data_IF_871334439174
#
_entry.id   IF_871334439174
#
_cell.length_a   1.000
_cell.length_b   1.000
_cell.length_c   1.000
_cell.angle_alpha   90.00
_cell.angle_beta   90.00
_cell.angle_gamma   90.00
#
_symmetry.space_group_name_H-M   'P 1'
#
loop_
_entity.id
_entity.type
_entity.pdbx_description
1 polymer ?
#
# COMPACT_ATOMS: atom_id res chain seq x y z
N UNK A 1 15.88 -14.01 2.92
CA UNK A 1 14.57 -14.90 3.77
C UNK A 1 14.07 -14.21 4.59
N UNK A 2 13.05 -13.87 4.62
CA UNK A 2 12.44 -13.28 6.08
C UNK A 2 11.73 -14.25 6.99
N UNK A 3 11.98 -13.39 8.05
CA UNK A 3 11.64 -14.01 9.32
C UNK A 3 10.47 -14.00 9.43
N UNK A 4 9.75 -15.04 10.10
CA UNK A 4 8.46 -15.04 10.67
C UNK A 4 7.41 -13.75 11.07
N UNK A 5 8.60 -12.73 12.14
CA UNK A 5 8.64 -11.65 12.52
C UNK A 5 8.03 -10.58 11.25
N UNK A 6 9.01 -10.75 10.40
CA UNK A 6 8.84 -9.82 9.38
C UNK A 6 7.88 -9.92 8.42
N UNK A 7 7.68 -11.10 8.25
CA UNK A 7 6.44 -11.82 7.36
C UNK A 7 4.86 -11.46 8.22
N UNK A 8 5.00 -11.61 9.23
CA UNK A 8 3.83 -10.99 10.36
C UNK A 8 3.13 -9.57 10.53
N UNK A 9 4.72 -8.57 10.52
CA UNK A 9 4.86 -7.44 10.83
C UNK A 9 4.33 -6.72 9.06
N UNK A 10 4.37 -7.19 8.10
CA UNK A 10 3.86 -7.09 6.91
C UNK A 10 2.27 -6.72 6.75
N UNK A 11 1.81 -8.05 7.23
CA UNK A 11 0.49 -7.83 7.01
C UNK A 11 -0.69 -7.37 8.05
N UNK A 12 -1.42 -5.91 7.12
CA UNK A 12 -2.08 -5.57 7.83
C UNK A 12 -3.85 -6.13 7.92
N UNK A 13 -4.29 -6.90 7.24
CA UNK A 13 -5.26 -7.95 7.35
C UNK A 13 -5.03 -9.14 7.27
N UNK A 14 -5.35 -9.83 7.99
CA UNK A 14 -4.55 -11.18 8.51
C UNK A 14 -5.92 -12.37 8.39
N UNK A 15 -6.08 -11.92 6.98
CA UNK A 15 -7.76 -12.87 6.61
C UNK A 15 -7.69 -13.18 5.34
N UNK A 16 -8.03 -14.14 4.44
CA UNK A 16 -8.61 -14.37 3.20
C UNK A 16 -9.66 -13.72 2.72
N UNK A 17 -10.19 -13.67 1.09
CA UNK A 17 -11.34 -13.14 0.37
C UNK A 17 -12.39 -13.10 1.07
N UNK A 18 -12.46 -14.80 1.63
CA UNK A 18 -13.59 -15.73 1.80
C UNK A 18 -13.99 -15.33 3.09
N UNK A 19 -12.69 -15.17 4.04
CA UNK A 19 -13.37 -14.70 5.82
C UNK A 19 -12.98 -13.31 6.22
N UNK A 20 -13.14 -12.42 4.98
CA UNK A 20 -12.63 -11.24 4.90
C UNK A 20 -14.04 -10.06 5.75
N UNK A 21 -13.90 -9.58 6.81
CA UNK A 21 -14.82 -8.24 7.11
C UNK A 21 -15.28 -7.31 6.63
N UNK A 22 -16.90 -6.91 6.66
CA UNK A 22 -17.47 -6.04 5.62
C UNK A 22 -16.50 -4.76 4.92
N UNK A 23 -15.57 -5.08 4.56
CA UNK A 23 -15.20 -3.84 3.82
C UNK A 23 -13.79 -4.25 2.53
N UNK A 24 -14.11 -5.95 2.29
CA UNK A 24 -13.43 -6.26 1.13
C UNK A 24 -11.72 -6.11 1.05
N UNK A 25 -10.81 -5.73 2.33
CA UNK A 25 -9.99 -5.83 2.58
C UNK A 25 -9.07 -6.93 2.82
N UNK A 26 -8.15 -7.72 2.22
CA UNK A 26 -7.85 -8.66 2.71
C UNK A 26 -5.86 -8.88 2.17
N UNK A 27 -5.16 -9.56 2.93
CA UNK A 27 -3.79 -9.69 2.96
C UNK A 27 -3.40 -11.01 2.50
N UNK A 28 -3.95 -12.20 2.73
CA UNK A 28 -3.45 -13.28 2.56
C UNK A 28 -4.53 -14.22 0.99
N UNK A 29 -3.82 -14.34 0.44
CA UNK A 29 -4.10 -14.95 -0.96
C UNK A 29 -5.10 -16.48 -0.60
N UNK A 30 -5.35 -17.20 -1.24
CA UNK A 30 -5.61 -18.96 -0.69
C UNK A 30 -4.56 -19.66 -1.11
N UNK A 31 -3.66 -19.48 -2.11
CA UNK A 31 -2.44 -20.18 -2.40
C UNK A 31 -1.41 -19.96 -1.52
N UNK A 32 -1.53 -18.83 -0.66
CA UNK A 32 -0.53 -18.28 0.24
C UNK A 32 -1.33 -18.90 1.87
N UNK A 33 -2.49 -19.39 2.15
CA UNK A 33 -2.67 -19.65 3.39
C UNK A 33 -2.17 -20.88 4.47
N UNK A 34 -1.40 -21.60 3.67
CA UNK A 34 -1.05 -22.72 4.35
C UNK A 34 0.17 -22.46 4.60
N UNK A 35 1.26 -21.40 4.18
CA UNK A 35 2.47 -20.49 4.55
C UNK A 35 2.07 -19.63 5.76
N UNK A 36 1.05 -18.78 5.83
CA UNK A 36 0.69 -17.81 6.27
C UNK A 36 0.32 -18.52 8.19
N UNK A 37 -0.18 -19.85 7.59
CA UNK A 37 -0.79 -20.52 9.04
C UNK A 37 0.39 -21.02 9.76
N UNK A 38 1.67 -21.39 8.95
CA UNK A 38 3.04 -21.46 9.59
C UNK A 38 3.41 -20.44 10.69
N UNK A 39 3.20 -19.05 9.51
CA UNK A 39 3.83 -17.89 10.33
C UNK A 39 3.11 -17.53 11.34
N UNK A 40 1.57 -17.34 11.23
CA UNK A 40 0.85 -17.30 12.06
C UNK A 40 1.31 -18.26 13.77
N UNK A 41 1.48 -19.46 13.55
CA UNK A 41 1.65 -20.19 14.71
C UNK A 41 2.96 -20.26 15.43
N UNK A 42 4.15 -20.14 14.50
CA UNK A 42 5.32 -19.42 14.75
C UNK A 42 5.49 -18.61 15.49
N UNK A 43 4.66 -17.25 15.22
CA UNK A 43 4.37 -16.06 16.38
C UNK A 43 3.67 -15.89 17.18
N UNK A 44 2.65 -17.05 17.69
CA UNK A 44 1.87 -17.13 18.22
C UNK A 44 0.52 -16.24 18.19
N UNK A 45 0.29 -15.76 16.58
CA UNK A 45 -1.11 -14.89 16.64
C UNK A 45 -2.41 -15.71 17.07
N UNK A 46 -3.02 -14.68 17.69
CA UNK A 46 -4.34 -15.32 18.37
C UNK A 46 -5.38 -15.41 17.27
N UNK A 47 -5.92 -16.86 16.91
CA UNK A 47 -7.12 -17.30 16.11
C UNK A 47 -8.05 -16.17 16.44
N UNK A 48 -8.71 -15.86 15.46
CA UNK A 48 -10.35 -14.67 15.35
C UNK A 48 -11.12 -15.41 14.61
N UNK A 49 -10.95 -16.17 13.95
CA UNK A 49 -12.02 -16.65 13.41
C UNK A 49 -11.47 -18.00 12.33
N UNK A 50 -12.29 -18.72 11.59
CA UNK A 50 -11.60 -19.74 10.44
C UNK A 50 -10.46 -18.80 9.38
N UNK A 51 -9.66 -18.67 9.15
CA UNK A 51 -8.81 -18.35 8.08
C UNK A 51 -8.64 -16.96 8.60
N UNK A 52 -8.72 -16.49 9.90
CA UNK A 52 -8.54 -15.00 10.89
C UNK A 52 -7.65 -15.03 11.93
N UNK A 53 -6.70 -14.13 11.73
CA UNK A 53 -5.85 -13.92 12.78
C UNK A 53 -5.93 -12.87 13.28
N UNK A 54 -5.35 -12.40 14.49
CA UNK A 54 -5.08 -10.68 14.91
C UNK A 54 -3.71 -10.41 14.68
N UNK A 55 -3.50 -9.14 14.18
CA UNK A 55 -2.90 -8.66 13.88
C UNK A 55 -1.68 -8.27 15.04
N UNK A 56 -0.23 -8.64 13.82
CA UNK A 56 0.43 -8.56 14.51
C UNK A 56 1.25 -7.37 14.86
N UNK A 57 2.00 -6.96 16.21
CA UNK A 57 1.63 -5.62 17.03
C UNK A 57 2.40 -4.76 16.00
N UNK A 58 3.95 -5.49 15.22
CA UNK A 58 4.66 -4.63 14.27
C UNK A 58 3.78 -4.16 13.50
N UNK A 59 2.72 -4.30 12.98
CA UNK A 59 1.59 -4.56 11.65
C UNK A 59 1.35 -3.33 11.81
N UNK A 60 0.88 -3.24 13.97
CA UNK A 60 0.45 -1.40 13.59
C UNK A 60 1.73 -0.12 13.55
N UNK A 61 2.88 -0.40 13.67
CA UNK A 61 3.99 0.73 13.67
C UNK A 61 4.06 0.66 12.38
N UNK A 62 4.07 -0.29 11.14
CA UNK A 62 3.95 -0.41 10.01
C UNK A 62 3.05 0.48 9.37
N UNK A 63 1.61 0.23 9.72
CA UNK A 63 0.74 1.26 9.36
C UNK A 63 0.17 2.25 9.69
N UNK A 64 0.98 2.92 10.81
CA UNK A 64 1.42 4.06 11.35
C UNK A 64 2.79 5.16 11.19
N UNK A 65 3.34 4.38 10.05
CA UNK A 65 4.60 5.01 9.54
C UNK A 65 4.43 5.27 8.06
N UNK A 66 3.70 4.02 6.90
CA UNK A 66 2.88 4.73 6.20
C UNK A 66 1.77 5.25 5.92
N UNK A 67 1.15 5.48 7.19
CA UNK A 67 0.15 6.86 7.53
C UNK A 67 0.80 8.38 7.35
N UNK A 68 1.91 8.29 8.44
CA UNK A 68 2.72 9.36 8.41
C UNK A 68 3.83 9.87 7.17
N UNK A 69 4.06 9.17 6.59
CA UNK A 69 4.66 9.42 5.15
C UNK A 69 3.44 9.57 4.11
N UNK A 70 2.95 9.31 4.28
CA UNK A 70 1.73 9.68 3.17
C UNK A 70 1.17 10.78 3.69
N UNK A 71 1.26 11.19 4.87
CA UNK A 71 0.45 12.76 5.04
C UNK A 71 1.61 13.66 4.73
N UNK A 72 2.66 13.28 5.37
CA UNK A 72 3.83 14.53 5.50
C UNK A 72 4.87 14.94 4.29
N UNK A 73 5.23 13.43 3.77
CA UNK A 73 5.86 13.33 2.64
C UNK A 73 5.18 14.00 1.11
N UNK A 74 3.60 13.88 1.00
CA UNK A 74 3.10 14.32 -0.07
C UNK A 74 3.17 15.73 0.05
N UNK A 75 2.93 16.22 1.34
CA UNK A 75 3.09 17.78 1.12
C UNK A 75 4.01 18.31 0.92
N UNK A 76 5.42 17.66 1.24
CA UNK A 76 6.78 18.72 0.92
C UNK A 76 7.13 17.92 -0.50
N UNK A 77 6.62 16.95 -1.55
CA UNK A 77 6.93 17.03 -2.65
C UNK A 77 5.88 17.97 -2.96
N UNK A 78 4.64 18.04 -2.79
CA UNK A 78 3.51 19.01 -3.31
C UNK A 78 4.13 20.26 -3.56
N UNK A 79 5.11 20.64 -2.08
CA UNK A 79 6.00 21.95 -2.74
C UNK A 79 6.79 22.22 -2.60
N UNK A 80 7.95 20.92 -3.15
CA UNK A 80 9.02 21.00 -4.57
C UNK A 80 8.20 21.41 -5.65
N UNK A 81 6.88 20.51 -6.12
CA UNK A 81 6.46 20.25 -7.39
C UNK A 81 5.54 22.09 -7.63
N UNK A 82 5.55 22.73 -6.69
CA UNK A 82 5.03 24.09 -6.51
C UNK A 82 3.68 24.00 -6.75
N UNK A 83 2.98 23.07 -6.29
CA UNK A 83 1.52 23.16 -5.67
C UNK A 83 1.08 23.66 -4.20
N UNK A 84 2.17 23.36 -3.44
CA UNK A 84 1.64 24.05 -2.18
C UNK A 84 2.65 24.97 -1.90
N UNK A 85 2.53 26.20 -1.40
CA UNK A 85 3.27 27.37 -0.43
C UNK A 85 4.10 27.00 0.35
N UNK A 86 5.51 26.99 0.36
CA UNK A 86 6.17 26.58 1.94
C UNK A 86 5.17 26.82 3.11
N UNK A 87 4.80 28.51 2.97
CA UNK A 87 4.26 29.11 4.00
C UNK A 87 3.18 28.25 4.67
N UNK A 88 2.31 28.03 3.62
CA UNK A 88 1.34 27.00 4.14
C UNK A 88 1.56 25.72 4.68
N UNK A 89 2.32 24.93 4.31
CA UNK A 89 3.67 24.08 4.70
C UNK A 89 4.03 24.16 6.45
N UNK A 90 4.40 25.29 6.40
CA UNK A 90 5.26 26.07 7.79
C UNK A 90 4.02 25.83 8.84
N UNK A 91 2.99 26.42 8.48
CA UNK A 91 1.97 26.86 9.54
C UNK A 91 0.84 25.74 9.44
N UNK A 92 0.95 24.95 8.71
CA UNK A 92 -0.06 23.62 9.07
C UNK A 92 1.13 23.06 10.69
N UNK A 93 2.51 22.70 10.13
CA UNK A 93 3.59 22.11 11.09
C UNK A 93 3.54 22.63 12.33
N UNK A 94 3.56 24.61 12.18
CA UNK A 94 3.86 25.06 13.40
C UNK A 94 3.16 24.62 15.02
N UNK A 95 1.82 24.31 14.97
CA UNK A 95 1.99 23.64 16.21
C UNK A 95 2.73 23.13 16.98
N UNK A 96 3.57 21.93 16.17
CA UNK A 96 4.60 21.41 16.63
C UNK A 96 5.84 21.19 16.78
N UNK A 97 5.87 21.84 14.92
CA UNK A 97 7.34 22.36 14.92
C UNK A 97 7.81 24.17 15.12
N UNK A 98 8.66 24.18 16.19
CA UNK A 98 9.25 25.35 16.06
C UNK A 98 9.86 26.07 15.29
N UNK A 99 9.69 26.89 14.25
CA UNK A 99 10.04 27.66 13.48
C UNK A 99 11.55 28.57 13.56
N UNK A 100 11.57 29.08 14.96
CA UNK A 100 13.14 29.25 15.34
C UNK A 100 13.76 28.44 15.41
N UNK A 101 13.67 27.05 15.62
CA UNK A 101 14.81 26.15 15.57
C UNK A 101 15.38 25.76 14.35
N UNK A 102 14.86 26.45 13.44
CA UNK A 102 15.24 25.72 11.78
C UNK A 102 15.78 27.29 11.16
N UNK A 103 15.26 28.29 11.61
CA UNK A 103 15.00 29.90 11.10
C UNK A 103 16.64 29.59 10.29
N UNK A 104 17.58 29.31 10.61
CA UNK A 104 19.11 29.82 9.80
C UNK A 104 18.92 29.03 8.45
N UNK A 105 18.27 28.03 8.38
CA UNK A 105 18.32 27.44 6.72
C UNK A 105 17.60 28.14 6.11
N UNK A 106 18.37 28.61 4.77
CA UNK A 106 18.01 29.70 4.00
C UNK A 106 17.93 29.12 2.56
N UNK A 107 17.77 28.18 2.42
CA UNK A 107 17.69 27.23 0.83
C UNK A 107 16.18 26.39 1.20
N UNK A 108 14.92 27.01 0.82
CA UNK A 108 13.60 26.52 0.39
C UNK A 108 13.38 24.99 0.53
N UNK A 109 14.13 24.21 -0.08
CA UNK A 109 13.46 22.36 0.15
C UNK A 109 14.71 21.99 1.40
N UNK A 110 15.40 22.46 2.08
CA UNK A 110 16.11 22.11 2.78
C UNK A 110 15.50 22.62 4.16
N UNK A 111 15.15 23.29 4.21
CA UNK A 111 13.93 23.87 5.24
C UNK A 111 12.80 23.18 5.14
N UNK A 112 12.00 22.97 3.72
CA UNK A 112 10.99 21.99 3.62
C UNK A 112 11.30 20.48 3.98
N UNK A 113 12.31 19.90 4.27
CA UNK A 113 13.15 18.79 4.64
C UNK A 113 13.02 18.69 6.23
N UNK A 114 13.78 19.88 6.33
CA UNK A 114 13.92 19.96 8.25
C UNK A 114 12.49 20.26 8.60
N UNK A 115 11.10 20.57 8.55
CA UNK A 115 9.82 20.77 8.59
C UNK A 115 9.56 19.37 8.92
N UNK A 116 9.67 18.42 8.11
CA UNK A 116 8.86 17.28 7.62
C UNK A 116 9.85 16.35 8.96
N UNK A 117 11.23 16.45 8.59
CA UNK A 117 12.01 15.46 9.52
C UNK A 117 11.60 16.04 10.90
N UNK A 118 11.89 17.19 11.68
CA UNK A 118 11.37 17.69 12.87
C UNK A 118 9.42 16.94 13.55
N UNK A 119 8.73 16.89 12.26
CA UNK A 119 7.07 16.65 12.49
C UNK A 119 7.50 14.78 12.55
N UNK A 120 8.25 14.47 11.83
CA UNK A 120 8.43 12.84 11.65
C UNK A 120 9.20 12.60 12.85
N UNK A 121 10.14 13.06 13.36
CA UNK A 121 10.70 12.70 14.61
C UNK A 121 9.74 12.85 15.62
N UNK A 122 8.78 14.03 15.61
CA UNK A 122 7.84 13.83 17.02
C UNK A 122 6.56 12.89 16.73
N UNK A 123 6.51 12.45 15.69
CA UNK A 123 5.52 11.29 14.98
C UNK A 123 5.68 9.89 16.03
N UNK A 124 7.08 9.77 15.67
CA UNK A 124 7.70 8.54 16.00
C UNK A 124 8.04 8.39 17.12
N UNK A 125 8.26 9.32 18.01
CA UNK A 125 7.95 9.42 19.44
C UNK A 125 7.00 8.99 20.13
N UNK A 126 6.38 9.80 19.86
CA UNK A 126 4.82 9.98 20.42
C UNK A 126 3.73 8.77 20.35
N UNK A 127 4.04 7.97 18.74
CA UNK A 127 3.22 6.52 18.71
C UNK A 127 4.41 5.68 19.06
N UNK A 128 5.12 5.76 19.13
CA UNK A 128 6.08 4.56 19.85
C UNK A 128 6.02 4.98 21.73
N UNK A 129 5.41 5.39 22.35
CA UNK A 129 5.17 6.08 23.28
C UNK A 129 3.43 5.19 23.29
N UNK A 130 2.42 5.47 22.30
CA UNK A 130 1.64 5.22 22.05
C UNK A 130 1.28 3.53 22.55
N UNK A 131 2.38 2.84 21.44
CA UNK A 131 2.79 1.69 21.36
C UNK A 131 2.61 1.23 22.54
N UNK A 132 3.88 1.58 23.42
CA UNK A 132 4.31 1.23 24.39
C UNK A 132 3.36 0.93 25.61
N UNK A 133 2.24 2.21 26.15
CA UNK A 133 1.41 1.96 27.11
C UNK A 133 0.43 0.60 26.43
N UNK A 134 0.01 0.14 25.21
CA UNK A 134 -1.07 -0.48 24.75
C UNK A 134 -0.10 -1.90 24.39
N UNK A 135 1.53 -2.24 24.54
CA UNK A 135 1.83 -3.36 24.38
C UNK A 135 1.07 -4.50 24.48
N UNK A 136 0.56 -4.87 25.89
CA UNK A 136 -0.20 -6.03 26.63
C UNK A 136 -1.38 -6.08 25.62
N UNK A 137 -2.08 -5.35 24.95
CA UNK A 137 -3.46 -5.33 24.47
C UNK A 137 -2.82 -5.70 23.01
N UNK A 138 -1.80 -5.09 22.27
CA UNK A 138 -1.55 -5.24 21.45
C UNK A 138 -0.90 -6.91 21.02
N UNK A 139 -0.41 -7.39 22.13
CA UNK A 139 -0.08 -8.95 22.25
C UNK A 139 -1.21 -9.47 22.28
N UNK A 140 -2.13 -9.48 22.84
CA UNK A 140 -3.31 -10.32 23.14
C UNK A 140 -4.37 -9.94 21.72
N UNK A 141 -4.32 -9.32 20.87
CA UNK A 141 -4.72 -8.62 19.65
C UNK A 141 -5.87 -7.77 20.03
N UNK A 142 -6.51 -7.24 20.92
CA UNK A 142 -7.03 -6.61 21.39
C UNK A 142 -7.10 -5.16 21.42
N UNK A 143 -6.66 -4.19 21.00
CA UNK A 143 -6.33 -3.05 20.65
C UNK A 143 -7.56 -2.34 20.88
N UNK A 144 -7.36 -1.47 22.22
CA UNK A 144 -8.68 -0.86 21.92
C UNK A 144 -9.22 0.75 21.04
N UNK A 145 -7.96 0.65 19.89
CA UNK A 145 -7.75 1.68 18.83
C UNK A 145 -8.21 1.05 17.63
N UNK A 146 -8.77 2.17 16.94
CA UNK A 146 -8.93 2.23 15.89
C UNK A 146 -7.37 1.81 15.31
N UNK A 147 -6.55 2.88 15.53
CA UNK A 147 -5.14 2.52 15.06
C UNK A 147 -4.22 3.49 15.85
N UNK A 148 -2.82 3.42 16.17
CA UNK A 148 -2.20 4.27 16.96
C UNK A 148 -2.19 5.80 16.61
N UNK A 149 -2.62 5.89 15.74
CA UNK A 149 -2.34 7.74 15.64
C UNK A 149 -3.44 7.89 16.07
N UNK A 150 -4.78 7.22 16.58
CA UNK A 150 -6.20 7.50 17.35
C UNK A 150 -5.95 7.67 18.81
N UNK A 151 -4.66 7.17 19.22
CA UNK A 151 -4.05 7.56 20.34
C UNK A 151 -2.78 8.18 21.02
N UNK A 152 -2.55 8.65 19.73
CA UNK A 152 -0.94 10.03 19.79
C UNK A 152 -2.05 11.30 20.42
N UNK A 153 -1.18 11.96 20.80
CA UNK A 153 -1.58 13.20 21.37
C UNK A 153 -1.89 14.17 20.76
N UNK A 154 -2.88 14.93 21.60
CA UNK A 154 -4.12 15.73 20.71
C UNK A 154 -3.47 16.61 19.19
N UNK A 155 -2.53 17.25 19.50
CA UNK A 155 -0.98 18.11 18.43
C UNK A 155 -0.70 17.26 17.22
N UNK A 156 -0.38 15.87 17.44
CA UNK A 156 0.37 15.11 16.49
C UNK A 156 -1.11 14.50 16.02
N UNK A 157 -2.36 13.90 16.11
CA UNK A 157 -3.42 13.72 15.65
C UNK A 157 -4.17 14.82 15.05
N UNK A 158 -4.16 15.96 15.30
CA UNK A 158 -4.84 16.75 15.02
C UNK A 158 -4.02 17.51 13.58
N UNK A 159 -2.75 17.76 14.08
CA UNK A 159 -1.97 17.82 12.54
C UNK A 159 -1.59 17.09 11.41
N UNK A 160 -1.47 16.06 11.74
CA UNK A 160 -1.98 14.39 10.89
C UNK A 160 -3.25 14.74 10.38
N UNK A 161 -4.18 14.95 10.98
CA UNK A 161 -5.62 14.88 10.44
C UNK A 161 -5.46 16.34 9.08
N UNK A 162 -5.31 17.85 9.65
CA UNK A 162 -5.16 18.16 8.39
C UNK A 162 -4.21 18.20 7.53
N UNK A 163 -2.98 17.72 8.24
CA UNK A 163 -2.07 17.67 6.32
C UNK A 163 -2.73 16.56 5.86
N UNK A 164 -3.92 15.27 5.95
CA UNK A 164 -4.51 14.87 5.04
C UNK A 164 -5.61 15.12 4.21
N UNK A 165 -6.56 16.32 4.75
CA UNK A 165 -7.07 17.21 4.73
C UNK A 165 -6.48 18.45 3.53
N UNK A 166 -5.60 18.74 3.86
CA UNK A 166 -4.83 19.38 3.29
C UNK A 166 -4.45 18.86 1.84
N UNK A 167 -3.85 17.79 1.69
CA UNK A 167 -3.35 17.01 0.80
C UNK A 167 -4.43 16.74 -0.22
N UNK A 168 -5.75 16.10 0.30
CA UNK A 168 -7.21 16.06 -0.57
C UNK A 168 -7.39 16.88 -1.07
N UNK A 169 -7.23 18.22 -0.43
CA UNK A 169 -8.26 19.60 -1.19
C UNK A 169 -6.90 19.70 -2.34
N UNK A 170 -5.52 20.06 -2.65
CA UNK A 170 -4.71 20.60 -2.82
C UNK A 170 -4.26 19.44 -4.15
N UNK A 171 -3.26 18.60 -3.38
CA UNK A 171 -2.85 17.59 -4.31
C UNK A 171 -3.78 16.28 -4.77
N UNK A 172 -4.42 15.72 -4.35
CA UNK A 172 -5.31 14.58 -4.73
C UNK A 172 -6.07 15.73 -6.03
N UNK A 173 -6.74 16.29 -5.68
CA UNK A 173 -7.31 17.12 -7.19
C UNK A 173 -6.73 18.02 -7.92
N UNK A 174 -5.32 17.81 -8.43
CA UNK A 174 -4.45 18.83 -9.36
C UNK A 174 -4.35 17.81 -10.10
N UNK A 175 -4.78 18.53 -10.94
CA UNK A 175 -4.84 18.32 -12.54
C UNK A 175 -3.89 17.08 -13.23
N UNK A 176 -2.68 17.01 -12.53
CA UNK A 176 -1.38 16.22 -12.90
C UNK A 176 -2.06 14.49 -12.06
N UNK A 177 -2.54 14.90 -11.12
CA UNK A 177 -2.24 13.93 -10.52
C UNK A 177 -3.80 13.32 -10.83
N UNK A 178 -4.80 13.74 -11.61
CA UNK A 178 -6.01 13.27 -11.56
C UNK A 178 -5.82 12.87 -13.21
N UNK A 179 -5.40 13.19 -14.43
CA UNK A 179 -4.62 12.77 -15.63
C UNK A 179 -4.03 11.45 -15.81
N UNK A 180 -2.87 11.20 -14.21
CA UNK A 180 -2.10 9.59 -14.10
C UNK A 180 -3.25 8.55 -13.70
N UNK A 181 -4.22 9.32 -12.81
CA UNK A 181 -5.06 8.24 -11.72
C UNK A 181 -6.29 7.97 -13.42
N UNK A 182 -6.79 8.78 -13.86
CA UNK A 182 -7.80 8.75 -15.70
C UNK A 182 -6.90 7.74 -15.74
N UNK A 183 -5.54 7.91 -16.64
CA UNK A 183 -4.67 7.25 -17.24
C UNK A 183 -4.45 5.80 -17.03
N UNK A 184 -4.92 5.29 -15.50
CA UNK A 184 -4.36 4.07 -15.35
C UNK A 184 -5.46 2.92 -15.69
N UNK A 185 -6.77 3.43 -15.41
CA UNK A 185 -7.96 2.34 -15.45
C UNK A 185 -7.63 2.10 -17.26
N UNK A 186 -7.45 2.77 -18.38
CA UNK A 186 -7.33 2.01 -19.45
C UNK A 186 -6.38 1.72 -19.47
N UNK A 187 -4.97 1.69 -19.35
CA UNK A 187 -3.68 0.74 -19.04
C UNK A 187 -3.65 -0.15 -18.36
N UNK A 188 -4.23 -0.28 -17.25
CA UNK A 188 -4.95 -1.90 -16.87
C UNK A 188 -5.44 -2.69 -17.57
N UNK A 189 -6.65 -1.78 -18.02
CA UNK A 189 -7.63 -2.91 -18.58
C UNK A 189 -7.47 -3.61 -19.96
N UNK A 190 -6.38 -2.65 -21.14
CA UNK A 190 -5.78 -3.45 -22.02
C UNK A 190 -5.23 -4.60 -21.74
N UNK A 191 -4.19 -4.22 -20.69
CA UNK A 191 -3.52 -5.87 -20.19
C UNK A 191 -4.23 -6.67 -19.71
N UNK A 192 -5.03 -6.38 -19.07
CA UNK A 192 -5.76 -7.75 -18.72
C UNK A 192 -6.83 -7.87 -20.05
N UNK A 193 -6.90 -7.28 -20.24
CA UNK A 193 -8.25 -7.79 -21.57
C UNK A 193 -7.49 -8.05 -22.24
N UNK A 194 -5.98 -8.12 -22.56
CA UNK A 194 -4.99 -9.06 -23.20
C UNK A 194 -5.15 -10.00 -22.81
N UNK A 195 -4.79 -10.71 -21.64
CA UNK A 195 -4.22 -11.70 -20.93
C UNK A 195 -5.28 -12.80 -20.34
N UNK A 196 -6.44 -12.23 -19.83
CA UNK A 196 -6.65 -12.70 -19.27
C UNK A 196 -8.12 -13.60 -19.77
N UNK A 197 -8.32 -13.38 -21.39
CA UNK A 197 -8.93 -14.34 -22.03
C UNK A 197 -8.22 -15.38 -22.11
N UNK A 198 -6.90 -15.65 -22.91
CA UNK A 198 -6.49 -16.90 -23.33
C UNK A 198 -6.06 -17.37 -22.13
N UNK A 199 -5.59 -17.15 -21.13
CA UNK A 199 -4.84 -17.28 -20.00
C UNK A 199 -6.59 -18.56 -19.43
N UNK A 200 -7.60 -17.95 -19.17
CA UNK A 200 -8.99 -18.60 -19.22
C UNK A 200 -9.36 -19.55 -20.21
N UNK A 201 -8.50 -19.78 -21.27
CA UNK A 201 -8.95 -20.68 -22.62
C UNK A 201 -8.11 -21.73 -22.02
N UNK A 202 -6.76 -21.18 -21.85
CA UNK A 202 -5.54 -22.58 -21.69
C UNK A 202 -6.21 -23.32 -20.78
N UNK A 203 -6.48 -22.71 -19.30
CA UNK A 203 -7.05 -23.23 -18.53
C UNK A 203 -8.12 -24.52 -18.12
N UNK A 204 -9.23 -23.66 -18.53
CA UNK A 204 -10.35 -24.73 -19.18
C UNK A 204 -10.33 -25.20 -20.48
N UNK A 205 -9.83 -25.11 -21.29
CA UNK A 205 -10.03 -26.02 -22.61
C UNK A 205 -9.62 -27.51 -22.83
N UNK A 206 -9.46 -28.07 -21.71
CA UNK A 206 -9.44 -29.32 -21.72
C UNK A 206 -8.74 -29.95 -22.83
N UNK A 207 -7.64 -29.55 -23.25
CA UNK A 207 -7.31 -29.77 -24.43
C UNK A 207 -7.33 -29.33 -26.09
N UNK A 208 -8.42 -28.42 -25.79
CA UNK A 208 -8.41 -27.44 -26.67
C UNK A 208 -7.51 -26.77 -27.47
N UNK A 209 -7.18 -27.04 -29.03
CA UNK A 209 -5.93 -25.98 -29.19
C UNK A 209 -6.24 -24.38 -29.61
N UNK A 210 -5.18 -23.48 -28.94
CA UNK A 210 -5.88 -21.97 -29.01
C UNK A 210 -5.35 -21.58 -30.10
N UNK A 211 -5.98 -20.39 -30.56
CA UNK A 211 -5.76 -20.01 -31.89
C UNK A 211 -4.48 -19.35 -31.87
N UNK A 212 -3.98 -19.39 -32.53
CA UNK A 212 -2.80 -18.55 -33.00
C UNK A 212 -2.42 -17.03 -32.53
N UNK A 213 -3.53 -16.16 -32.21
CA UNK A 213 -3.52 -15.00 -31.57
C UNK A 213 -3.74 -15.20 -29.96
N UNK A 214 -4.39 -16.07 -29.30
CA UNK A 214 -4.04 -16.56 -27.65
C UNK A 214 -3.13 -16.73 -27.49
N UNK A 215 -1.91 -18.09 -28.79
CA UNK A 215 -0.36 -18.25 -28.47
C UNK A 215 0.28 -16.93 -28.17
N UNK A 216 0.31 -15.88 -28.96
CA UNK A 216 0.95 -15.28 -29.45
C UNK A 216 0.70 -14.17 -28.00
N UNK A 217 -0.53 -13.94 -27.27
CA UNK A 217 -0.57 -13.36 -26.19
C UNK A 217 -0.33 -13.89 -24.85
N UNK A 218 -0.54 -15.27 -25.05
CA UNK A 218 0.43 -15.96 -23.74
C UNK A 218 1.90 -15.94 -23.88
N UNK A 219 2.47 -15.56 -25.01
CA UNK A 219 3.69 -14.96 -25.04
C UNK A 219 4.67 -13.73 -24.24
N UNK A 220 3.32 -12.96 -24.27
CA UNK A 220 4.03 -12.11 -23.22
C UNK A 220 4.04 -12.29 -21.95
N UNK A 221 3.40 -13.74 -21.30
CA UNK A 221 3.73 -13.64 -20.02
C UNK A 221 5.32 -14.31 -19.71
N UNK A 222 5.80 -14.17 -18.88
CA UNK A 222 7.43 -14.39 -18.51
C UNK A 222 7.82 -15.88 -18.21
N UNK A 223 6.73 -16.12 -17.71
CA UNK A 223 7.03 -18.06 -17.92
C UNK A 223 5.79 -18.42 -18.64
N UNK A 224 5.84 -19.89 -19.18
CA UNK A 224 4.80 -20.43 -19.61
C UNK A 224 3.95 -20.88 -18.97
N UNK A 225 2.40 -21.03 -19.44
CA UNK A 225 1.46 -21.71 -18.41
C UNK A 225 2.02 -23.35 -18.58
N UNK A 226 1.87 -23.57 -17.48
CA UNK A 226 2.07 -25.23 -17.03
C UNK A 226 0.56 -26.08 -17.67
N UNK A 227 0.84 -27.13 -18.58
CA UNK A 227 -0.73 -27.75 -18.03
C UNK A 227 -1.10 -28.47 -17.27
N UNK A 228 -2.91 -28.37 -16.95
CA UNK A 228 -2.99 -28.78 -15.54
C UNK A 228 -2.75 -27.78 -14.49
N UNK A 229 -2.46 -26.26 -14.77
CA UNK A 229 -2.87 -25.36 -14.08
C UNK A 229 -4.56 -25.02 -13.75
N UNK A 230 -5.03 -24.41 -12.56
CA UNK A 230 -6.70 -24.45 -12.04
C UNK A 230 -6.36 -23.25 -12.61
N UNK A 231 -7.63 -22.50 -13.00
CA UNK A 231 -7.74 -21.26 -13.02
C UNK A 231 -7.50 -19.96 -12.05
N UNK A 232 -7.56 -20.58 -11.35
CA UNK A 232 -7.23 -19.78 -9.87
C UNK A 232 -5.68 -19.10 -10.25
N UNK A 233 -4.69 -20.25 -10.67
CA UNK A 233 -3.35 -20.36 -10.24
C UNK A 233 -2.85 -19.47 -11.61
N UNK A 234 -3.45 -19.69 -12.82
CA UNK A 234 -3.40 -18.77 -14.12
C UNK A 234 -3.48 -17.60 -13.95
N UNK A 235 -4.93 -17.29 -13.27
CA UNK A 235 -4.84 -15.49 -12.78
C UNK A 235 -3.62 -15.06 -11.65
N UNK A 236 -3.81 -15.53 -11.04
CA UNK A 236 -2.36 -15.17 -10.23
C UNK A 236 -1.07 -15.01 -10.77
N UNK A 237 -0.94 -15.97 -11.93
CA UNK A 237 0.13 -15.63 -13.00
C UNK A 237 0.21 -13.79 -13.80
N UNK A 238 -0.68 -13.69 -14.24
CA UNK A 238 -1.46 -12.67 -15.04
C UNK A 238 -1.07 -11.42 -13.98
N UNK A 239 -1.72 -11.61 -12.59
CA UNK A 239 -1.81 -10.63 -12.00
C UNK A 239 0.02 -10.10 -10.97
N UNK A 240 0.16 -11.12 -11.06
CA UNK A 240 1.64 -11.11 -10.70
C UNK A 240 2.71 -10.92 -12.19
N UNK A 241 2.42 -10.95 -12.64
CA UNK A 241 3.00 -10.43 -14.13
C UNK A 241 2.81 -8.51 -14.33
N UNK A 242 1.28 -8.41 -14.06
CA UNK A 242 0.83 -6.88 -14.25
C UNK A 242 1.18 -6.36 -13.12
N UNK A 243 1.02 -6.76 -11.79
CA UNK A 243 1.52 -5.88 -10.72
C UNK A 243 3.14 -5.59 -10.44
N UNK A 244 3.58 -6.64 -10.91
CA UNK A 244 5.47 -6.61 -10.93
C UNK A 244 5.76 -5.40 -11.74
N UNK A 245 5.26 -5.03 -12.77
CA UNK A 245 5.52 -3.36 -13.64
C UNK A 245 5.14 -2.56 -12.87
N UNK A 246 6.52 -1.84 -13.17
CA UNK A 246 6.46 -0.56 -12.94
C UNK A 246 5.39 0.62 -13.94
N UNK A 247 4.87 1.56 -13.15
CA UNK A 247 3.81 2.30 -14.39
C UNK A 247 4.11 2.82 -15.88
N UNK A 248 5.54 3.32 -15.97
CA UNK A 248 6.59 3.44 -16.74
C UNK A 248 6.20 1.91 -18.01
N UNK A 249 6.67 0.87 -17.45
CA UNK A 249 6.47 -0.23 -18.24
C UNK A 249 5.30 -0.74 -18.66
N UNK A 250 4.35 -0.73 -17.64
CA UNK A 250 2.74 -1.28 -17.79
C UNK A 250 1.92 -0.19 -19.00
N UNK A 251 2.34 1.25 -19.07
CA UNK A 251 1.89 1.83 -20.02
C UNK A 251 2.47 1.93 -21.08
N UNK A 252 3.52 1.50 -21.33
CA UNK A 252 4.52 1.36 -22.29
C UNK A 252 4.00 -0.25 -22.74
N UNK A 253 3.55 -0.73 -22.49
CA UNK A 253 3.54 -2.40 -22.80
C UNK A 253 2.21 -1.97 -23.56
N UNK A 254 0.85 -1.18 -22.51
CA UNK A 254 0.02 -1.13 -23.33
C UNK A 254 -0.26 -0.13 -24.52
N UNK A 255 0.14 0.53 -24.67
CA UNK A 255 0.63 1.67 -25.88
C UNK A 255 0.57 0.40 -27.17
N UNK A 256 1.58 0.01 -26.65
CA UNK A 256 2.33 -1.31 -27.65
C UNK A 256 1.53 -2.09 -27.97
N UNK A 257 0.76 -2.93 -27.44
CA UNK A 257 -0.64 -3.51 -27.28
C UNK A 257 -1.44 -2.87 -28.16
N UNK A 258 -2.07 -1.60 -27.68
CA UNK A 258 -2.72 -1.26 -28.68
C UNK A 258 -2.65 -0.28 -30.04
N UNK A 259 -1.07 -0.53 -30.53
CA UNK A 259 -1.19 0.12 -31.86
C UNK A 259 -0.72 1.35 -31.61
N UNK A 260 -0.87 2.12 -30.89
CA UNK A 260 -0.46 3.73 -30.68
C UNK A 260 0.93 4.19 -30.08
#
# INVERSE_FOLDING_TARGET
RLTAASLGALVKYPWTAQTCPARGKFNIYQAELGYFRQVAEALGLPVRGPEQWARHPLSYLMEAADDICYAIVDLEDAVEMGILDLHEFENLLGPIVDPEKIWQIREPRQYAAALRGTMVGRCVKDLADTFMRHHEALLAGELPLKDLIAGASPDVRDTLAAAKQLASDKIYRHRSKVVTEIAAYPCLAVLLDTLVPPVRAFCLGAGAELSHRQQTQLALLPRPLTPGLSLYEGYLQVLDFVGGMTDNHAARLARDISGV
#
